data_IF_266874270584
#
_entry.id   IF_266874270584
#
_cell.length_a   1.000
_cell.length_b   1.000
_cell.length_c   1.000
_cell.angle_alpha   90.00
_cell.angle_beta   90.00
_cell.angle_gamma   90.00
#
_symmetry.space_group_name_H-M   'P 1'
#
loop_
_entity.id
_entity.type
_entity.pdbx_description
1 polymer ?
#
# COMPACT_ATOMS: atom_id res chain seq x y z
N UNK A 1 -17.02 19.11 -21.12
CA UNK A 1 -17.22 18.74 -19.78
C UNK A 1 -16.04 18.66 -18.89
N UNK A 2 -15.73 19.13 -17.67
CA UNK A 2 -14.67 19.69 -16.88
C UNK A 2 -14.99 18.25 -15.83
N UNK A 3 -13.99 17.83 -15.81
CA UNK A 3 -13.84 16.70 -14.85
C UNK A 3 -13.67 17.59 -12.98
N UNK A 4 -14.63 16.87 -12.64
CA UNK A 4 -14.81 17.73 -11.04
C UNK A 4 -13.02 17.01 -10.64
N UNK A 5 -12.46 17.58 -10.65
CA UNK A 5 -11.35 17.47 -9.66
C UNK A 5 -11.72 17.02 -8.62
N UNK A 6 -11.59 15.78 -8.26
CA UNK A 6 -11.88 14.85 -7.13
C UNK A 6 -11.02 15.08 -5.89
N UNK A 7 -11.87 15.96 -5.26
CA UNK A 7 -11.23 16.48 -3.81
C UNK A 7 -11.65 15.11 -3.15
N UNK A 8 -10.55 14.04 -2.87
CA UNK A 8 -11.29 12.79 -1.98
C UNK A 8 -11.18 13.26 -0.99
N UNK A 9 -12.81 12.78 -0.01
CA UNK A 9 -13.14 13.24 1.19
C UNK A 9 -12.56 12.66 1.90
N UNK A 10 -11.05 11.27 2.03
CA UNK A 10 -11.08 11.10 2.97
C UNK A 10 -9.50 10.44 2.37
N UNK A 11 -8.89 10.56 3.41
CA UNK A 11 -7.20 9.90 2.71
C UNK A 11 -7.27 8.81 3.39
N UNK A 12 -6.57 7.54 2.62
CA UNK A 12 -6.24 6.29 2.66
C UNK A 12 -4.97 6.22 3.35
N UNK A 13 -4.78 5.60 4.81
CA UNK A 13 -3.82 5.28 5.57
C UNK A 13 -3.27 3.67 5.32
N UNK A 14 -2.49 2.82 4.26
CA UNK A 14 -2.51 1.46 4.55
C UNK A 14 -1.02 1.04 5.62
N UNK A 15 -1.53 0.03 6.31
CA UNK A 15 -0.39 -0.10 7.37
C UNK A 15 0.28 -1.46 6.90
N UNK A 16 1.22 -1.58 6.52
CA UNK A 16 2.10 -2.59 5.62
C UNK A 16 3.32 -3.01 6.64
N UNK A 17 3.31 -2.71 8.21
CA UNK A 17 4.74 -2.94 8.96
C UNK A 17 4.91 -3.72 9.43
N UNK A 18 3.81 -4.45 9.62
CA UNK A 18 3.70 -6.08 10.38
C UNK A 18 5.05 -7.20 9.85
N UNK A 19 6.15 -7.39 10.81
CA UNK A 19 6.94 -8.39 10.82
C UNK A 19 6.64 -9.85 10.14
N UNK A 20 5.69 -10.42 9.70
CA UNK A 20 5.20 -11.32 9.23
C UNK A 20 5.42 -12.49 10.09
N UNK A 21 5.17 -12.46 11.40
CA UNK A 21 5.84 -13.70 12.41
C UNK A 21 4.71 -15.03 12.17
N UNK A 22 3.85 -14.66 12.26
CA UNK A 22 2.61 -15.73 11.69
C UNK A 22 3.22 -16.72 10.25
N UNK A 23 3.81 -15.85 9.19
CA UNK A 23 4.53 -16.69 8.32
C UNK A 23 5.70 -17.46 7.92
N UNK A 24 6.98 -17.17 9.55
CA UNK A 24 7.61 -17.56 9.87
C UNK A 24 8.69 -16.42 9.52
N UNK A 25 8.16 -14.85 9.70
CA UNK A 25 8.95 -13.42 9.41
C UNK A 25 8.88 -13.10 7.69
N UNK A 26 8.15 -13.75 7.35
CA UNK A 26 7.73 -13.74 5.82
C UNK A 26 7.15 -12.05 5.07
N UNK A 27 7.63 -11.26 4.60
CA UNK A 27 6.94 -10.13 4.71
C UNK A 27 5.70 -10.30 3.58
N UNK A 28 4.86 -9.58 4.97
CA UNK A 28 3.10 -10.36 3.64
C UNK A 28 2.80 -9.93 3.01
N UNK A 29 3.11 -8.13 3.05
CA UNK A 29 2.94 -7.13 1.79
C UNK A 29 3.42 -7.51 0.52
N UNK A 30 4.10 -8.53 0.52
CA UNK A 30 5.04 -9.22 -0.75
C UNK A 30 4.88 -10.17 -1.26
N UNK A 31 3.94 -11.51 -0.44
CA UNK A 31 3.23 -12.44 -0.75
C UNK A 31 1.95 -12.32 -2.22
N UNK A 32 2.28 -12.84 -3.22
CA UNK A 32 1.43 -12.83 -4.23
C UNK A 32 0.44 -13.38 -4.75
N UNK A 33 -0.71 -12.31 -4.63
CA UNK A 33 -2.15 -12.74 -5.02
C UNK A 33 -2.46 -12.24 -6.41
N UNK A 34 -2.76 -13.46 -7.45
CA UNK A 34 -3.19 -13.04 -8.59
C UNK A 34 -2.06 -12.48 -9.60
N UNK A 35 -0.90 -12.78 -9.37
CA UNK A 35 0.03 -12.15 -9.52
C UNK A 35 0.64 -10.83 -9.58
N UNK A 36 0.25 -9.81 -8.18
CA UNK A 36 0.79 -8.76 -7.50
C UNK A 36 0.95 -8.91 -6.05
N UNK A 37 1.92 -8.29 -5.12
CA UNK A 37 2.23 -8.29 -3.90
C UNK A 37 0.83 -8.07 -3.35
N UNK A 38 0.35 -8.26 -2.32
CA UNK A 38 -1.04 -7.98 -1.67
C UNK A 38 -0.87 -6.24 -1.31
N UNK A 39 0.26 -5.93 -0.69
CA UNK A 39 0.08 -3.99 -0.66
C UNK A 39 -0.20 -3.59 -1.56
N UNK A 40 -0.12 -4.27 -2.92
CA UNK A 40 -0.12 -3.43 -4.09
C UNK A 40 -2.06 -3.60 -4.28
N UNK A 41 -2.57 -4.93 -4.04
CA UNK A 41 -3.99 -5.08 -3.94
C UNK A 41 -4.32 -4.01 -2.69
N UNK A 42 -4.01 -4.04 -1.61
CA UNK A 42 -4.71 -2.78 -0.67
C UNK A 42 -4.52 -1.51 -1.28
N UNK A 43 -3.46 -1.39 -1.55
CA UNK A 43 -3.56 0.41 -2.11
C UNK A 43 -4.05 0.40 -3.44
N UNK A 44 -4.45 -0.26 -4.16
CA UNK A 44 -5.43 -0.49 -5.19
C UNK A 44 -7.43 -0.49 -4.85
N UNK A 45 -7.15 -1.02 -3.57
CA UNK A 45 -8.76 -1.13 -2.91
C UNK A 45 -9.04 0.31 -2.60
N UNK A 46 -7.80 0.49 -1.75
CA UNK A 46 -8.12 2.09 -1.13
C UNK A 46 -8.38 3.00 -2.42
N UNK A 47 -7.62 3.28 -3.38
CA UNK A 47 -7.98 4.10 -4.53
C UNK A 47 -9.16 3.92 -5.07
N UNK A 48 -9.13 2.72 -5.72
CA UNK A 48 -10.61 2.23 -6.36
C UNK A 48 -12.32 2.73 -5.40
N UNK A 49 -11.98 2.71 -3.75
CA UNK A 49 -12.58 3.10 -2.43
C UNK A 49 -13.21 5.14 -2.63
N UNK A 50 -12.33 5.30 -3.30
CA UNK A 50 -11.95 6.96 -3.93
C UNK A 50 -11.21 7.80 -2.37
N UNK A 51 -10.12 7.00 -2.13
CA UNK A 51 -9.55 7.42 -0.55
C UNK A 51 -8.24 8.18 -1.33
N UNK A 52 -8.04 9.30 -1.16
CA UNK A 52 -7.23 10.37 -1.79
C UNK A 52 -7.01 11.41 -0.50
N UNK A 53 -5.38 11.98 -0.24
CA UNK A 53 -4.50 11.34 -0.65
C UNK A 53 -3.97 9.63 0.26
N UNK A 54 -3.12 9.20 -0.34
CA UNK A 54 -2.83 7.95 0.22
C UNK A 54 -1.59 7.85 0.86
N UNK A 55 -1.31 6.86 2.13
CA UNK A 55 -0.15 6.97 2.65
C UNK A 55 0.07 5.38 2.80
N UNK A 56 1.41 5.09 2.63
CA UNK A 56 1.62 3.39 3.02
C UNK A 56 2.92 3.58 4.11
N UNK A 57 2.26 3.11 5.17
CA UNK A 57 3.53 2.93 6.24
C UNK A 57 4.05 1.45 6.71
N UNK A 58 5.33 1.27 5.68
CA UNK A 58 6.52 0.35 5.55
C UNK A 58 7.09 0.36 7.34
N UNK A 59 7.93 -1.02 7.54
CA UNK A 59 8.43 -1.15 8.60
C UNK A 59 9.30 -2.35 8.27
N UNK A 60 9.36 -3.54 8.98
CA UNK A 60 10.80 -4.66 9.34
C UNK A 60 10.74 -5.12 7.76
N UNK A 61 10.32 -4.39 6.93
CA UNK A 61 10.83 -5.30 5.27
C UNK A 61 10.37 -4.15 4.47
N UNK A 62 10.71 -2.46 4.90
CA UNK A 62 10.42 -1.65 3.98
C UNK A 62 11.82 -1.34 2.87
N UNK A 63 12.84 -1.78 2.59
CA UNK A 63 13.40 -1.85 1.76
C UNK A 63 12.83 -3.03 0.52
N UNK A 64 12.66 -4.24 0.98
CA UNK A 64 12.62 -5.33 -0.05
C UNK A 64 10.99 -4.61 -0.19
N UNK A 65 10.33 -4.22 0.10
CA UNK A 65 8.83 -3.97 -0.13
C UNK A 65 8.49 -2.68 -1.53
N UNK A 66 10.34 -1.74 -0.53
CA UNK A 66 9.70 -0.61 -1.93
C UNK A 66 10.55 -0.93 -3.06
N UNK A 67 11.47 -2.04 -2.91
CA UNK A 67 12.15 -2.62 -4.17
C UNK A 67 11.39 -3.38 -5.34
N UNK A 68 10.50 -3.91 -4.49
CA UNK A 68 9.41 -4.88 -5.52
C UNK A 68 8.30 -4.89 -5.29
N UNK A 69 7.29 -3.56 -5.44
CA UNK A 69 6.24 -3.27 -4.68
C UNK A 69 6.12 -1.97 -5.78
N UNK A 70 4.94 -1.82 -6.22
CA UNK A 70 4.60 -0.55 -7.15
C UNK A 70 3.44 0.11 -5.99
N UNK A 71 4.54 1.54 -5.60
CA UNK A 71 3.60 1.88 -4.02
C UNK A 71 3.59 3.07 -4.77
N UNK A 72 3.54 3.41 -6.16
CA UNK A 72 3.46 4.72 -7.31
C UNK A 72 1.69 5.64 -6.68
N UNK A 73 2.09 6.96 -6.97
CA UNK A 73 1.07 7.84 -6.22
C UNK A 73 0.21 7.82 -4.56
N UNK A 74 1.55 7.25 -3.91
CA UNK A 74 1.21 7.29 -2.15
C UNK A 74 2.16 7.88 -1.66
N UNK A 75 2.34 8.71 -0.90
CA UNK A 75 3.34 8.55 0.44
C UNK A 75 3.71 7.83 0.63
N UNK A 76 5.43 7.62 1.14
CA UNK A 76 5.73 6.04 2.13
C UNK A 76 6.57 6.56 3.33
N UNK A 77 6.31 6.05 4.54
CA UNK A 77 6.95 6.42 5.80
C UNK A 77 7.64 4.77 6.32
N UNK A 78 8.62 4.79 7.16
CA UNK A 78 9.02 3.51 7.45
C UNK A 78 8.92 3.78 9.25
N UNK A 79 8.16 2.84 9.48
CA UNK A 79 7.76 2.92 10.94
C UNK A 79 8.72 2.29 11.63
#
# INVERSE_FOLDING_TARGET
MASHAKNPKAAGVLLAAGGGRRLGGRPKALLEHHGRPLVEHALRALRNGGCGPLHVVLGAAADEVRARADLTGSAVTVN
#
